data_IF_321606943584
#
_entry.id   IF_321606943584
#
_cell.length_a   1.000
_cell.length_b   1.000
_cell.length_c   1.000
_cell.angle_alpha   90.00
_cell.angle_beta   90.00
_cell.angle_gamma   90.00
#
_symmetry.space_group_name_H-M   'P 1'
#
loop_
_entity.id
_entity.type
_entity.pdbx_description
1 polymer ?
#
# COMPACT_ATOMS: atom_id res chain seq x y z
N UNK A 1 -3.72 -20.14 -13.04
CA UNK A 1 -4.94 -19.96 -11.92
C UNK A 1 -3.65 -19.22 -10.70
N UNK A 2 -3.06 -20.20 -10.13
CA UNK A 2 -2.33 -20.10 -9.16
C UNK A 2 -1.55 -18.28 -9.30
N UNK A 3 -0.83 -18.15 -10.58
CA UNK A 3 0.00 -16.61 -10.67
C UNK A 3 -1.00 -15.76 -10.31
N UNK A 4 -2.59 -15.74 -10.81
CA UNK A 4 -3.03 -14.78 -10.41
C UNK A 4 -3.79 -14.27 -9.01
N UNK A 5 -4.09 -15.74 -8.37
CA UNK A 5 -4.01 -16.33 -6.60
C UNK A 5 -3.34 -15.01 -6.05
N UNK A 6 -1.92 -14.91 -6.31
CA UNK A 6 -1.03 -15.12 -5.25
C UNK A 6 -0.59 -13.64 -5.85
N UNK A 7 -0.89 -12.92 -7.02
CA UNK A 7 -0.17 -11.38 -7.62
C UNK A 7 -1.84 -10.79 -6.58
N UNK A 8 -3.01 -10.97 -6.38
CA UNK A 8 -3.69 -10.25 -6.14
C UNK A 8 -3.86 -10.87 -4.50
N UNK A 9 -3.35 -11.49 -3.75
CA UNK A 9 -3.20 -11.51 -2.83
C UNK A 9 -1.90 -10.65 -2.12
N UNK A 10 -0.96 -10.60 -2.81
CA UNK A 10 0.31 -9.47 -2.60
C UNK A 10 -0.38 -8.13 -2.70
N UNK A 11 -0.72 -7.96 -4.10
CA UNK A 11 -1.50 -6.41 -4.01
C UNK A 11 -2.13 -6.33 -2.97
N UNK A 12 -3.05 -6.85 -2.76
CA UNK A 12 -3.95 -6.73 -1.05
C UNK A 12 -3.22 -6.31 -0.19
N UNK A 13 -2.32 -6.73 -0.11
CA UNK A 13 -1.35 -6.77 1.13
C UNK A 13 -0.07 -5.55 0.93
N UNK A 14 0.23 -5.39 -0.27
CA UNK A 14 0.84 -4.00 -0.56
C UNK A 14 0.17 -2.58 -0.33
N UNK A 15 -0.95 -2.82 -0.71
CA UNK A 15 -1.79 -1.92 -0.92
C UNK A 15 -2.46 -1.22 1.26
N UNK A 16 -2.43 -2.45 2.10
CA UNK A 16 -3.02 -2.20 3.29
C UNK A 16 -2.10 -1.94 3.85
N UNK A 17 -0.52 -2.29 3.70
CA UNK A 17 0.93 -2.17 4.65
C UNK A 17 1.49 -0.53 4.00
N UNK A 18 0.79 -0.38 2.50
CA UNK A 18 0.65 1.41 2.20
C UNK A 18 0.37 2.00 2.79
N UNK A 19 -0.67 2.03 2.75
CA UNK A 19 -2.11 2.59 4.13
C UNK A 19 -1.61 2.75 5.10
N UNK A 20 -0.91 1.39 5.56
CA UNK A 20 -0.72 1.40 7.19
C UNK A 20 0.34 1.83 7.68
N UNK A 21 1.17 2.01 6.67
CA UNK A 21 2.63 3.38 6.76
C UNK A 21 2.13 4.98 6.95
N UNK A 22 1.35 5.11 5.95
CA UNK A 22 0.38 6.21 6.60
C UNK A 22 0.07 6.60 7.37
N UNK A 23 -1.20 6.06 8.27
CA UNK A 23 -1.51 6.11 9.64
C UNK A 23 -0.54 6.24 10.20
N UNK A 24 0.89 5.26 10.23
CA UNK A 24 1.91 4.86 11.55
C UNK A 24 2.48 6.29 11.18
N UNK A 25 2.72 7.26 10.56
CA UNK A 25 3.69 8.04 10.30
C UNK A 25 2.98 8.73 10.98
N UNK A 26 1.99 9.41 10.45
CA UNK A 26 0.61 10.70 10.92
C UNK A 26 0.20 10.36 12.46
N UNK A 27 0.32 9.28 13.05
CA UNK A 27 0.16 8.90 14.05
C UNK A 27 1.75 9.66 14.74
N UNK A 28 2.58 9.26 14.40
CA UNK A 28 4.00 9.90 15.11
C UNK A 28 3.86 11.68 15.02
N UNK A 29 3.25 12.01 13.29
CA UNK A 29 3.37 13.14 13.28
C UNK A 29 2.23 14.28 14.03
N UNK A 30 1.52 13.86 15.12
CA UNK A 30 0.55 14.34 15.62
C UNK A 30 -0.89 13.95 15.61
N UNK A 31 -1.28 13.39 14.42
CA UNK A 31 -2.34 13.04 14.11
C UNK A 31 -3.19 12.10 14.93
N UNK A 32 -3.24 11.89 15.90
CA UNK A 32 -3.50 10.91 16.93
C UNK A 32 -5.21 10.49 16.89
N UNK A 33 -5.97 11.14 15.76
CA UNK A 33 -7.22 10.53 15.29
C UNK A 33 -7.26 9.46 14.36
N UNK A 34 -5.62 8.96 13.64
CA UNK A 34 -6.01 7.90 12.97
C UNK A 34 -6.16 6.47 13.87
N UNK A 35 -5.56 6.39 14.95
CA UNK A 35 -5.94 5.40 15.96
C UNK A 35 -7.30 5.02 16.38
N UNK A 36 -8.01 6.13 16.25
CA UNK A 36 -9.45 5.73 16.83
C UNK A 36 -10.25 5.66 15.79
N UNK A 37 -9.69 6.15 14.44
CA UNK A 37 -10.29 5.82 13.12
C UNK A 37 -10.50 4.18 12.71
N UNK A 38 -9.29 3.57 14.08
CA UNK A 38 -8.98 2.61 13.46
C UNK A 38 -8.27 2.13 12.21
N UNK A 39 -7.33 2.83 11.73
CA UNK A 39 -6.41 2.88 10.49
C UNK A 39 -4.84 2.22 11.09
N UNK A 40 -4.86 2.04 12.37
CA UNK A 40 -3.69 1.35 12.95
C UNK A 40 -3.85 -0.07 12.99
N UNK A 41 -4.22 -0.91 11.99
CA UNK A 41 -4.45 -2.12 12.13
C UNK A 41 -4.03 -2.97 10.65
N UNK A 42 -3.91 -4.09 10.40
CA UNK A 42 -3.71 -4.86 9.07
C UNK A 42 -5.01 -5.49 8.50
N UNK A 43 -5.66 -5.01 9.21
CA UNK A 43 -6.85 -5.61 8.53
C UNK A 43 -7.62 -4.89 7.05
N UNK A 44 -7.64 -5.50 5.83
CA UNK A 44 -7.59 -4.95 4.83
C UNK A 44 -9.09 -4.61 4.65
N UNK A 45 -10.10 -5.37 5.43
CA UNK A 45 -11.69 -5.06 5.43
C UNK A 45 -11.38 -3.30 6.33
N UNK A 46 -10.38 -2.40 6.90
CA UNK A 46 -10.49 -1.24 7.25
C UNK A 46 -10.08 -0.32 5.99
N UNK A 47 -9.70 -0.93 5.08
CA UNK A 47 -9.45 -0.33 4.00
C UNK A 47 -9.46 -0.32 2.40
N UNK A 48 -10.07 -1.88 2.50
CA UNK A 48 -11.48 -2.14 1.72
C UNK A 48 -12.61 -1.40 1.92
N UNK A 49 -13.21 -0.71 1.18
CA UNK A 49 -14.43 -0.42 1.29
C UNK A 49 -15.13 -0.84 -0.06
N UNK A 50 -15.92 -1.97 0.15
CA UNK A 50 -15.73 -2.99 -0.94
C UNK A 50 -16.39 -2.43 -2.20
N UNK A 51 -17.00 -1.18 -1.97
CA UNK A 51 -18.05 -0.34 -3.20
C UNK A 51 -16.81 0.43 -4.35
N UNK A 52 -15.59 0.82 -3.32
CA UNK A 52 -14.60 1.79 -3.82
C UNK A 52 -13.55 1.20 -4.09
N UNK A 53 -12.93 0.30 -3.29
CA UNK A 53 -11.95 -0.38 -3.69
C UNK A 53 -11.76 -1.42 -4.29
N UNK A 54 -12.44 -2.19 -5.04
CA UNK A 54 -12.86 -3.30 -5.94
C UNK A 54 -12.95 -2.97 -7.37
N UNK A 55 -13.97 -2.20 -7.53
CA UNK A 55 -14.59 -1.55 -8.76
C UNK A 55 -13.26 -0.70 -9.45
N UNK A 56 -12.41 0.42 -8.49
CA UNK A 56 -11.61 1.24 -9.16
C UNK A 56 -10.13 0.61 -9.55
N UNK A 57 -9.56 -0.15 -8.74
CA UNK A 57 -8.14 -1.43 -9.38
C UNK A 57 -8.81 -2.30 -10.32
N UNK A 58 -9.72 -2.79 -10.70
CA UNK A 58 -10.76 -3.49 -12.08
C UNK A 58 -10.54 -2.72 -13.41
N UNK A 59 -11.05 -1.20 -12.79
CA UNK A 59 -11.30 -0.43 -13.93
C UNK A 59 -10.21 -0.17 -14.59
N UNK A 60 -8.98 0.37 -13.78
CA UNK A 60 -7.72 1.34 -14.12
C UNK A 60 -6.82 -0.12 -14.65
N UNK A 61 -7.42 -1.61 -14.26
CA UNK A 61 -6.11 -2.28 -14.68
C UNK A 61 -6.68 -2.47 -15.86
N UNK A 62 -8.08 -2.86 -16.65
CA UNK A 62 -8.71 -2.65 -17.77
C UNK A 62 -8.16 -1.43 -19.19
N UNK A 63 -7.90 -0.20 -18.00
CA UNK A 63 -7.34 0.93 -18.64
C UNK A 63 -5.94 1.57 -18.65
N UNK A 64 -5.14 0.39 -18.32
CA UNK A 64 -3.90 0.05 -18.58
C UNK A 64 -2.77 1.16 -17.66
N UNK A 65 -3.43 1.78 -16.45
CA UNK A 65 -3.48 3.11 -16.19
C UNK A 65 -2.77 2.65 -14.79
N UNK A 66 -2.17 3.13 -14.16
CA UNK A 66 -0.96 3.55 -13.12
C UNK A 66 -2.10 3.43 -11.77
N UNK A 67 -1.83 2.22 -10.77
CA UNK A 67 -2.70 2.45 -10.28
C UNK A 67 -2.97 3.51 -8.74
N UNK A 68 -3.90 3.67 -8.43
CA UNK A 68 -4.33 4.90 -7.58
C UNK A 68 -4.40 4.00 -6.29
N UNK A 69 -4.05 4.19 -5.32
CA UNK A 69 -4.30 3.27 -3.85
C UNK A 69 -5.71 4.03 -3.48
N UNK A 70 -6.50 2.32 -3.80
CA UNK A 70 -7.69 2.48 -3.68
C UNK A 70 -8.48 2.16 -2.10
N UNK A 71 -7.18 2.84 -1.36
CA UNK A 71 -7.85 2.56 0.08
C UNK A 71 -7.60 4.29 1.01
N UNK A 72 -7.98 5.17 0.78
CA UNK A 72 -7.49 6.33 0.96
C UNK A 72 -7.56 6.38 2.68
N UNK A 73 -6.44 6.55 4.07
CA UNK A 73 -6.66 6.71 5.36
C UNK A 73 -6.64 8.23 5.37
N UNK A 74 -7.94 9.07 6.04
CA UNK A 74 -8.00 10.24 6.08
C UNK A 74 -7.26 10.45 7.58
N UNK A 75 -6.40 10.84 6.97
CA UNK A 75 -5.38 12.00 7.62
C UNK A 75 -5.51 13.70 8.04
N UNK A 76 -5.63 14.08 8.94
CA UNK A 76 -5.97 15.32 9.96
C UNK A 76 -4.31 15.94 9.34
N UNK A 77 -3.92 16.43 8.48
CA UNK A 77 -3.07 17.45 8.37
C UNK A 77 -2.74 18.18 9.23
N UNK A 78 -4.11 19.34 9.82
CA UNK A 78 -4.04 20.38 10.86
C UNK A 78 -3.52 19.94 11.74
N UNK A 79 -3.76 18.78 12.07
CA UNK A 79 -2.76 18.46 13.47
C UNK A 79 -1.34 17.58 13.98
N UNK A 80 -1.09 17.64 12.40
CA UNK A 80 0.87 17.40 11.90
C UNK A 80 1.27 18.42 12.63
N UNK A 81 2.10 18.08 13.44
CA UNK A 81 3.60 18.74 14.43
C UNK A 81 4.24 20.24 13.07
N UNK A 82 4.17 19.58 11.91
CA UNK A 82 5.10 20.32 10.96
C UNK A 82 4.88 19.88 9.76
N UNK A 83 4.91 20.70 8.64
CA UNK A 83 4.71 20.65 7.32
C UNK A 83 5.94 19.21 6.98
N UNK A 84 7.32 19.00 7.94
CA UNK A 84 8.34 17.97 7.51
C UNK A 84 7.46 16.12 8.26
N UNK A 85 6.26 16.60 8.84
CA UNK A 85 5.40 15.55 8.85
C UNK A 85 4.76 15.55 8.08
N UNK A 86 4.16 15.98 7.28
CA UNK A 86 2.94 16.16 6.09
C UNK A 86 4.06 15.08 4.95
N UNK A 87 5.15 15.72 4.91
CA UNK A 87 6.34 15.36 3.63
C UNK A 87 6.08 13.50 3.93
N UNK A 88 6.48 13.83 5.06
CA UNK A 88 6.99 12.30 5.97
C UNK A 88 5.65 11.47 5.26
N UNK A 89 4.41 12.07 6.09
CA UNK A 89 3.15 11.09 5.52
C UNK A 89 3.31 10.67 4.38
N UNK A 90 3.62 11.22 3.63
CA UNK A 90 3.24 11.51 1.66
C UNK A 90 4.06 10.26 1.32
N UNK A 91 5.56 10.34 1.73
CA UNK A 91 6.54 9.39 1.74
C UNK A 91 6.26 8.12 1.97
N UNK A 92 6.00 7.88 2.95
CA UNK A 92 5.18 6.90 4.03
C UNK A 92 5.02 5.71 3.25
N UNK A 93 3.83 5.68 2.50
CA UNK A 93 3.68 4.19 1.43
C UNK A 93 4.05 4.51 0.35
N UNK A 94 4.92 5.15 -0.41
CA UNK A 94 5.68 4.52 -1.01
C UNK A 94 7.01 4.14 -0.89
N UNK A 95 7.87 4.04 0.39
CA UNK A 95 8.66 3.87 0.97
C UNK A 95 8.37 2.67 1.49
N UNK A 96 7.47 2.12 2.13
CA UNK A 96 6.70 1.00 2.34
C UNK A 96 6.94 -0.26 1.22
N UNK A 97 6.44 0.43 0.01
CA UNK A 97 6.17 -0.43 -0.86
C UNK A 97 7.69 -1.02 -1.64
N UNK A 98 8.55 0.28 -1.72
CA UNK A 98 9.53 0.01 -1.67
C UNK A 98 10.65 -1.00 -1.15
N UNK A 99 10.34 -1.09 0.81
CA UNK A 99 10.99 -1.78 1.40
C UNK A 99 10.20 -2.89 1.27
N UNK A 100 9.39 -3.53 0.60
CA UNK A 100 8.50 -4.74 1.01
C UNK A 100 9.42 -5.37 -0.85
N UNK A 101 9.14 -4.66 -1.75
CA UNK A 101 9.87 -4.99 -2.99
C UNK A 101 10.99 -5.34 -3.09
N UNK A 102 11.78 -4.56 -1.59
CA UNK A 102 14.02 -5.05 -1.67
C UNK A 102 13.65 -6.49 -0.63
N UNK A 103 12.46 -6.52 -0.04
CA UNK A 103 12.65 -7.59 1.17
C UNK A 103 12.50 -8.91 0.15
N UNK A 104 10.97 -8.98 -0.81
CA UNK A 104 10.64 -9.82 -1.22
C UNK A 104 11.99 -10.13 -2.53
N UNK A 105 12.42 -9.57 -3.14
CA UNK A 105 13.31 -9.22 -4.08
C UNK A 105 15.05 -10.15 -3.43
N UNK A 106 15.12 -9.61 -2.21
CA UNK A 106 16.39 -10.24 -1.14
C UNK A 106 15.93 -11.83 -0.91
N UNK A 107 14.67 -11.82 -0.43
CA UNK A 107 13.90 -13.20 0.17
C UNK A 107 14.23 -14.55 -0.48
N UNK A 108 13.61 -14.36 -2.51
CA UNK A 108 13.15 -14.80 -3.23
C UNK A 108 14.87 -15.15 -3.80
N UNK A 109 15.81 -14.02 -4.37
CA UNK A 109 16.72 -13.50 -5.24
C UNK A 109 16.35 -13.60 -6.48
N UNK A 110 17.40 -12.32 -6.83
CA UNK A 110 17.04 -11.38 -8.55
C UNK A 110 17.09 -12.22 -9.19
N UNK A 111 17.76 -13.78 -9.44
CA UNK A 111 17.34 -14.22 -10.75
C UNK A 111 16.37 -14.73 -10.40
N UNK A 112 16.28 -15.87 -9.59
CA UNK A 112 14.57 -16.51 -9.36
C UNK A 112 13.76 -15.96 -9.66
N UNK A 113 13.64 -14.20 -9.30
CA UNK A 113 12.30 -13.61 -9.46
C UNK A 113 12.38 -12.83 -10.98
N UNK A 114 13.59 -12.63 -11.47
CA UNK A 114 13.45 -12.33 -12.75
C UNK A 114 13.00 -13.88 -13.89
N UNK A 115 12.82 -14.71 -13.63
CA UNK A 115 13.06 -15.75 -14.33
C UNK A 115 11.73 -16.48 -13.97
N UNK A 116 10.54 -15.91 -12.96
CA UNK A 116 9.76 -16.44 -12.50
C UNK A 116 8.26 -15.93 -13.24
N UNK A 117 7.33 -16.57 -13.83
CA UNK A 117 5.98 -16.37 -13.33
C UNK A 117 5.36 -14.73 -12.73
N UNK A 118 5.53 -14.81 -11.75
CA UNK A 118 5.67 -13.80 -10.85
C UNK A 118 6.49 -12.53 -10.78
N UNK A 119 6.84 -12.35 -11.72
CA UNK A 119 7.76 -11.20 -11.94
C UNK A 119 6.88 -10.06 -12.30
N UNK A 120 5.74 -9.95 -12.29
CA UNK A 120 4.84 -8.53 -12.73
C UNK A 120 3.86 -8.38 -11.33
N UNK A 121 3.82 -9.83 -10.65
CA UNK A 121 3.27 -9.57 -9.17
C UNK A 121 4.38 -8.57 -8.48
N UNK A 122 5.54 -8.81 -8.63
CA UNK A 122 6.46 -8.09 -7.36
C UNK A 122 6.94 -6.72 -7.94
N UNK A 123 6.46 -6.29 -9.04
CA UNK A 123 6.80 -5.16 -10.16
C UNK A 123 5.70 -4.03 -9.65
N UNK A 124 4.50 -4.83 -9.47
CA UNK A 124 3.33 -3.99 -8.90
C UNK A 124 3.32 -4.28 -7.28
N UNK A 125 4.25 -4.53 -6.61
CA UNK A 125 4.48 -4.17 -5.15
C UNK A 125 5.35 -2.53 -5.02
N UNK A 126 6.10 -2.35 -6.30
CA UNK A 126 7.07 -1.49 -6.17
C UNK A 126 6.00 -0.16 -6.83
N UNK A 127 4.52 0.13 -7.08
CA UNK A 127 3.96 1.06 -7.49
C UNK A 127 2.69 1.53 -6.49
#
# INVERSE_FOLDING_TARGET
>A
MSTFVLVLFLWIFSVCLHEFAHAAVAYQGGDTTVKDKGYLTLNPSKYLDPMNSLLLPVVFLVMGGIGLPGAAVYINRSLLRSAHWDSAVSLAGPAMNLLLLVLLAGLLGLPAVAASEYAPALAFLAL
#
